data_IF_666701863190
#
_entry.id   IF_666701863190
#
_cell.length_a   1.000
_cell.length_b   1.000
_cell.length_c   1.000
_cell.angle_alpha   90.00
_cell.angle_beta   90.00
_cell.angle_gamma   90.00
#
_symmetry.space_group_name_H-M   'P 1'
#
loop_
_entity.id
_entity.type
_entity.pdbx_description
1 polymer ?
#
# COMPACT_ATOMS: atom_id res chain seq x y z
N UNK A 1 -14.61 -1.07 10.36
CA UNK A 1 -14.50 -2.65 10.27
C UNK A 1 -12.74 -2.95 10.00
N UNK A 2 -12.77 -3.94 11.39
CA UNK A 2 -11.04 -4.77 10.62
C UNK A 2 -11.56 -6.34 10.63
N UNK A 3 -10.63 -6.80 9.66
CA UNK A 3 -10.35 -8.44 9.68
C UNK A 3 -9.23 -8.78 9.18
N UNK A 4 -9.13 -10.37 8.95
CA UNK A 4 -7.29 -10.27 9.01
C UNK A 4 -7.69 -11.38 7.79
N UNK A 5 -6.60 -11.47 6.38
CA UNK A 5 -6.89 -12.39 5.55
C UNK A 5 -6.09 -13.89 6.08
N UNK A 6 -6.00 -15.34 5.27
CA UNK A 6 -5.77 -16.36 5.65
C UNK A 6 -3.80 -15.85 5.56
N UNK A 7 -3.06 -15.25 5.18
CA UNK A 7 -2.05 -14.80 4.93
C UNK A 7 -1.56 -13.79 6.15
N UNK A 8 -2.65 -13.67 6.81
CA UNK A 8 -2.00 -12.77 8.32
C UNK A 8 -2.34 -11.57 7.68
N UNK A 9 -2.46 -11.22 6.55
CA UNK A 9 -2.68 -9.46 6.25
C UNK A 9 -3.62 -8.81 6.65
N UNK A 10 -3.16 -7.80 7.81
CA UNK A 10 -4.67 -7.01 8.47
C UNK A 10 -5.69 -6.24 7.57
N UNK A 11 -6.67 -6.47 7.19
CA UNK A 11 -8.06 -5.38 6.47
C UNK A 11 -8.04 -4.28 7.56
N UNK A 12 -7.90 -2.88 7.16
CA UNK A 12 -9.21 -1.56 8.11
C UNK A 12 -9.46 -0.98 6.68
N UNK A 13 -10.67 -0.89 7.40
CA UNK A 13 -12.11 -0.36 6.38
C UNK A 13 -13.12 0.57 6.98
N UNK A 14 -12.73 1.71 6.98
CA UNK A 14 -14.14 2.44 7.63
C UNK A 14 -15.59 2.73 6.44
N UNK A 15 -16.72 2.70 7.24
CA UNK A 15 -17.68 2.43 7.15
C UNK A 15 -18.41 3.51 5.88
N UNK A 16 -18.67 3.93 5.07
CA UNK A 16 -19.30 2.71 3.95
C UNK A 16 -18.98 1.74 3.33
N UNK A 17 -16.96 1.82 3.64
CA UNK A 17 -16.24 1.43 1.98
C UNK A 17 -16.24 -0.19 2.03
N UNK A 18 -16.63 -0.77 2.58
CA UNK A 18 -16.98 -2.57 2.32
C UNK A 18 -16.83 -2.90 1.38
N UNK A 19 -17.74 -2.40 0.29
CA UNK A 19 -17.93 -2.88 -1.17
C UNK A 19 -16.41 -2.50 -2.03
N UNK A 20 -16.35 -1.42 -1.70
CA UNK A 20 -14.62 -0.88 -2.47
C UNK A 20 -13.36 -2.01 -1.74
N UNK A 21 -13.27 -2.17 -0.68
CA UNK A 21 -12.47 -2.93 0.41
C UNK A 21 -12.50 -4.44 -0.02
N UNK A 22 -13.36 -5.46 -0.41
CA UNK A 22 -14.06 -6.41 -0.84
C UNK A 22 -13.05 -6.07 -2.93
N UNK A 23 -13.43 -5.53 -3.39
CA UNK A 23 -12.97 -5.17 -4.79
C UNK A 23 -11.41 -4.85 -4.40
N UNK A 24 -10.53 -3.94 -3.38
CA UNK A 24 -9.29 -4.26 -3.72
C UNK A 24 -8.63 -5.03 -3.06
N UNK A 25 -9.42 -6.08 -2.03
CA UNK A 25 -8.83 -7.27 -1.76
C UNK A 25 -8.74 -8.78 -2.99
N UNK A 26 -9.96 -8.43 -3.36
CA UNK A 26 -10.03 -9.36 -5.13
C UNK A 26 -8.71 -8.86 -6.07
N UNK A 27 -8.22 -7.93 -5.47
CA UNK A 27 -7.23 -7.46 -7.12
C UNK A 27 -6.25 -6.95 -6.07
N UNK A 28 -5.55 -7.56 -5.05
CA UNK A 28 -5.01 -7.38 -4.40
C UNK A 28 -3.50 -7.45 -4.74
N UNK A 29 -3.06 -8.80 -5.38
CA UNK A 29 -1.60 -8.88 -6.38
C UNK A 29 -1.12 -8.55 -7.06
N UNK A 30 -2.34 -7.75 -8.14
CA UNK A 30 -2.08 -6.21 -8.80
C UNK A 30 -1.71 -5.15 -8.10
N UNK A 31 -2.26 -4.76 -7.29
CA UNK A 31 -2.05 -3.75 -6.19
C UNK A 31 -0.78 -3.42 -5.60
N UNK A 32 -0.67 -4.56 -5.35
CA UNK A 32 0.68 -4.81 -4.02
C UNK A 32 2.15 -4.99 -4.85
N UNK A 33 2.05 -5.34 -6.26
CA UNK A 33 2.63 -5.25 -7.31
C UNK A 33 2.79 -3.95 -8.05
N UNK A 34 1.84 -2.92 -8.13
CA UNK A 34 1.92 -1.78 -8.28
C UNK A 34 2.39 -0.28 -7.15
N UNK A 35 1.92 -1.08 -6.22
CA UNK A 35 2.64 -0.38 -4.63
C UNK A 35 4.31 -0.14 -4.47
N UNK A 36 4.56 -1.97 -4.74
CA UNK A 36 6.08 -2.51 -5.24
C UNK A 36 6.58 -1.89 -6.03
N UNK A 37 6.00 -1.54 -7.02
CA UNK A 37 7.19 -1.10 -8.07
C UNK A 37 7.13 0.51 -8.25
N UNK A 38 6.07 1.31 -7.53
CA UNK A 38 6.50 2.46 -7.10
C UNK A 38 7.10 2.80 -6.12
N UNK A 39 7.44 2.32 -4.84
CA UNK A 39 8.21 2.30 -3.52
C UNK A 39 9.99 2.04 -4.19
N UNK A 40 9.99 1.01 -4.77
CA UNK A 40 10.98 0.15 -5.62
C UNK A 40 11.60 1.54 -6.78
N UNK A 41 10.91 2.17 -7.45
CA UNK A 41 11.17 3.40 -8.55
C UNK A 41 11.73 4.19 -7.45
N UNK A 42 10.85 5.08 -5.99
CA UNK A 42 11.36 5.94 -5.87
C UNK A 42 12.33 5.68 -5.02
N UNK A 43 13.09 4.52 -4.44
CA UNK A 43 13.65 3.81 -3.62
C UNK A 43 15.38 4.12 -4.53
N UNK A 44 15.07 3.41 -6.00
CA UNK A 44 15.67 3.50 -6.93
C UNK A 44 16.98 5.03 -7.12
N UNK A 45 16.28 5.88 -6.68
CA UNK A 45 17.33 6.83 -7.09
C UNK A 45 18.42 7.26 -5.69
N UNK A 46 18.12 5.81 -5.50
CA UNK A 46 19.28 5.95 -3.98
C UNK A 46 19.71 4.51 -3.79
N UNK A 47 18.75 3.84 -4.07
CA UNK A 47 18.92 2.28 -3.94
C UNK A 47 19.39 1.19 -4.98
N UNK A 48 19.73 0.10 -4.73
CA UNK A 48 19.51 -1.06 -6.00
C UNK A 48 18.32 -1.99 -5.87
N UNK A 49 17.96 -2.67 -6.45
CA UNK A 49 16.57 -3.04 -7.52
C UNK A 49 16.43 -4.41 -6.81
N UNK A 50 17.39 -5.00 -6.13
CA UNK A 50 17.36 -6.15 -5.36
C UNK A 50 17.51 -6.55 -3.90
N UNK A 51 17.81 -5.52 -3.72
CA UNK A 51 18.21 -5.20 -2.27
C UNK A 51 16.53 -5.27 -1.50
N UNK A 52 16.19 -6.15 -0.39
CA UNK A 52 15.63 -6.40 0.25
C UNK A 52 13.88 -7.02 0.16
N UNK A 53 13.50 -7.83 0.44
CA UNK A 53 12.49 -8.51 0.27
C UNK A 53 11.10 -7.48 0.72
N UNK A 54 10.11 -7.36 0.71
CA UNK A 54 9.30 -6.15 1.15
C UNK A 54 8.03 -7.53 1.47
N UNK A 55 7.33 -7.12 2.67
CA UNK A 55 6.33 -8.07 3.13
C UNK A 55 4.98 -6.56 3.66
N UNK A 56 3.91 -7.06 2.85
CA UNK A 56 2.67 -6.17 3.11
C UNK A 56 2.09 -6.86 4.49
N UNK A 57 1.91 -6.14 5.26
CA UNK A 57 1.74 -6.54 6.70
C UNK A 57 -0.22 -5.74 7.31
N UNK A 58 -0.43 -4.41 6.23
CA UNK A 58 -1.72 -3.85 6.36
C UNK A 58 -2.20 -3.25 5.00
N UNK A 59 -3.31 -3.84 4.90
CA UNK A 59 -4.01 -3.01 3.53
C UNK A 59 -5.36 -1.93 4.09
N UNK A 60 -5.14 -0.75 4.26
CA UNK A 60 -6.28 0.08 4.97
C UNK A 60 -6.96 0.96 3.36
N UNK A 61 -8.02 0.96 3.41
CA UNK A 61 -9.07 1.40 2.97
C UNK A 61 -10.11 2.43 3.44
N UNK A 62 -9.54 3.95 3.05
CA UNK A 62 -9.91 5.34 3.74
C UNK A 62 -10.15 6.12 3.09
N UNK A 63 -10.49 6.86 3.11
CA UNK A 63 -10.97 9.09 2.41
C UNK A 63 -9.12 9.69 2.22
N UNK A 64 -9.29 9.77 1.47
CA UNK A 64 -8.04 11.16 0.90
C UNK A 64 -8.75 12.73 1.04
N UNK A 65 -8.61 13.24 2.41
CA UNK A 65 -9.42 14.84 1.82
C UNK A 65 -8.22 15.58 1.45
N UNK A 66 -7.01 14.91 1.61
CA UNK A 66 -6.03 15.99 1.26
C UNK A 66 -5.53 16.19 -0.41
N UNK A 67 -6.06 15.17 -0.96
CA UNK A 67 -5.66 15.00 -2.18
C UNK A 67 -6.79 15.01 -3.48
N UNK A 68 -7.99 14.98 -3.16
CA UNK A 68 -9.46 14.98 -3.44
C UNK A 68 -9.82 13.80 -4.15
N UNK A 69 -9.09 12.56 -3.38
CA UNK A 69 -9.74 11.39 -3.87
C UNK A 69 -11.01 10.67 -2.90
N UNK A 70 -11.74 9.95 -3.47
CA UNK A 70 -13.37 9.48 -3.05
C UNK A 70 -13.01 8.15 -2.16
N UNK A 71 -11.74 7.32 -2.62
CA UNK A 71 -11.20 6.56 -1.57
C UNK A 71 -9.57 6.18 -1.98
N UNK A 72 -8.83 6.04 -1.05
CA UNK A 72 -7.57 5.62 -0.94
C UNK A 72 -7.30 4.39 -0.20
N UNK A 73 -5.94 3.67 -0.93
CA UNK A 73 -6.09 2.27 -0.61
C UNK A 73 -4.12 2.33 0.14
N UNK A 74 -3.99 2.51 1.08
CA UNK A 74 -3.25 2.06 2.45
C UNK A 74 -1.97 1.10 1.95
N UNK A 75 -1.07 0.81 1.49
CA UNK A 75 -0.41 -0.33 1.80
C UNK A 75 0.95 -0.16 2.54
N UNK A 76 0.68 -0.86 3.84
CA UNK A 76 1.81 -0.03 4.88
C UNK A 76 3.18 -1.82 4.59
N UNK A 77 4.20 -1.74 3.85
CA UNK A 77 4.57 -3.02 4.23
C UNK A 77 5.74 -2.62 5.27
N UNK A 78 6.71 -4.02 5.36
CA UNK A 78 8.34 -4.09 6.41
C UNK A 78 9.03 -4.63 5.64
N UNK A 79 10.29 -4.35 6.24
CA UNK A 79 11.18 -5.15 5.08
C UNK A 79 12.01 -6.52 5.84
N UNK A 80 11.54 -7.76 4.85
CA UNK A 80 12.13 -9.30 5.31
C UNK A 80 13.45 -8.91 5.74
N UNK A 81 14.34 -8.06 5.41
CA UNK A 81 15.74 -8.05 5.56
C UNK A 81 15.73 -7.15 7.09
N UNK A 82 16.82 -7.43 7.94
CA UNK A 82 17.20 -6.21 9.28
C UNK A 82 17.09 -4.75 9.30
N UNK A 83 15.78 -4.42 9.66
CA UNK A 83 15.56 -2.59 9.34
C UNK A 83 16.27 -1.78 9.80
N UNK A 84 17.57 -2.02 10.34
CA UNK A 84 18.95 -1.10 10.24
C UNK A 84 19.74 -1.28 9.02
N UNK A 85 19.09 -2.19 7.74
CA UNK A 85 19.91 -1.54 6.77
C UNK A 85 19.49 -0.62 5.84
N UNK A 86 18.11 -0.15 5.80
CA UNK A 86 17.12 0.97 5.33
C UNK A 86 17.19 1.95 5.80
N UNK A 87 17.65 2.54 7.64
CA UNK A 87 17.31 2.79 8.29
C UNK A 87 15.11 3.33 8.19
N UNK A 88 14.51 2.55 8.20
CA UNK A 88 13.23 2.80 8.40
C UNK A 88 12.70 1.56 8.57
N UNK A 89 11.83 1.31 9.46
CA UNK A 89 10.87 0.14 9.54
C UNK A 89 9.48 -0.35 9.01
N UNK A 90 9.47 1.15 8.45
CA UNK A 90 7.89 0.91 7.73
C UNK A 90 7.57 1.77 6.48
N UNK A 91 6.58 0.86 5.46
CA UNK A 91 6.85 1.69 4.41
C UNK A 91 5.16 2.17 4.08
N UNK A 92 4.99 3.04 3.89
CA UNK A 92 3.15 3.48 3.45
C UNK A 92 3.24 3.98 2.26
N UNK A 93 2.66 3.09 0.72
CA UNK A 93 2.39 3.79 -0.31
C UNK A 93 0.43 4.31 -0.53
N UNK A 94 0.60 5.06 -0.64
CA UNK A 94 -1.09 5.35 -1.09
C UNK A 94 -1.82 5.46 -2.46
N UNK A 95 -2.36 4.72 -2.92
CA UNK A 95 -3.29 4.67 -4.05
C UNK A 95 -4.55 5.13 -4.56
N UNK A 96 -4.84 6.00 -4.85
CA UNK A 96 -5.68 6.64 -5.11
C UNK A 96 -6.85 6.05 -6.01
N UNK A 97 -7.83 6.25 -6.01
CA UNK A 97 -9.11 6.26 -7.17
C UNK A 97 -9.35 7.32 -7.66
N UNK A 98 -8.98 6.99 -9.29
CA UNK A 98 -9.37 7.90 -10.27
C UNK A 98 -9.79 7.56 -11.51
N UNK A 99 -10.90 8.47 -11.89
CA UNK A 99 -11.49 8.35 -12.91
C UNK A 99 -11.32 8.00 -14.68
N UNK A 100 -10.09 6.63 -14.66
CA UNK A 100 -9.23 6.02 -15.34
C UNK A 100 -9.96 4.60 -15.58
N UNK A 101 -10.77 4.13 -16.93
CA UNK A 101 -11.34 3.44 -17.77
C UNK A 101 -10.76 1.85 -16.94
N UNK A 102 -9.62 1.98 -17.10
CA UNK A 102 -8.70 0.26 -17.55
C UNK A 102 -8.25 -0.07 -16.19
N UNK A 103 -7.44 1.19 -14.96
CA UNK A 103 -6.95 0.91 -13.96
C UNK A 103 -7.40 2.36 -13.22
N UNK A 104 -8.05 1.96 -12.06
CA UNK A 104 -8.77 3.26 -11.43
C UNK A 104 -7.89 3.40 -9.93
N UNK A 105 -6.78 2.75 -9.82
CA UNK A 105 -5.96 2.74 -8.99
C UNK A 105 -4.46 3.12 -8.72
N UNK A 106 -4.21 4.42 -8.68
CA UNK A 106 -2.28 4.94 -9.36
C UNK A 106 -1.96 5.50 -7.87
N UNK A 107 -0.89 5.15 -7.44
CA UNK A 107 0.02 5.94 -6.69
C UNK A 107 -0.20 7.23 -6.81
N UNK A 108 -0.39 7.99 -5.57
CA UNK A 108 -0.24 9.08 -5.48
C UNK A 108 0.84 9.49 -4.24
N UNK A 109 1.69 9.08 -3.66
CA UNK A 109 2.47 9.45 -2.28
C UNK A 109 2.83 8.48 -1.89
N UNK A 110 4.03 8.49 -0.72
CA UNK A 110 4.12 7.60 0.18
C UNK A 110 4.54 8.34 1.30
N UNK A 111 4.89 7.48 2.43
CA UNK A 111 5.10 7.71 3.95
C UNK A 111 6.39 6.96 4.16
N UNK A 112 6.72 6.62 5.50
CA UNK A 112 7.87 5.71 6.05
C UNK A 112 8.33 6.65 7.21
N UNK A 113 8.36 5.81 8.36
CA UNK A 113 8.99 6.06 9.25
C UNK A 113 9.81 4.97 10.39
N UNK A 114 9.84 5.03 11.40
CA UNK A 114 9.73 3.54 12.73
C UNK A 114 8.32 3.84 13.30
N UNK A 115 8.74 1.83 14.09
CA UNK A 115 7.80 1.88 14.93
C UNK A 115 7.96 2.68 16.42
#
# INVERSE_FOLDING_TARGET
MRWELPDGVEVLVEEPRLAVARRAVAARADLEARALRFLRGWLHDGFEPDRGGFELVTLEVTSSREEGADVVLRFVFTLAADPHEYGYTWFEVLLDEQDAPLDPWWPVGMRLGFW
#
